data_IF_018701574720
#
_entry.id   IF_018701574720
#
_cell.length_a   1.000
_cell.length_b   1.000
_cell.length_c   1.000
_cell.angle_alpha   90.00
_cell.angle_beta   90.00
_cell.angle_gamma   90.00
#
_symmetry.space_group_name_H-M   'P 1'
#
loop_
_entity.id
_entity.type
_entity.pdbx_description
1 polymer ?
#
# COMPACT_ATOMS: atom_id res chain seq x y z
N UNK A 1 -3.56 -4.40 15.08
CA UNK A 1 -3.16 -5.09 14.00
C UNK A 1 -2.51 -3.40 13.12
N UNK A 2 -1.14 -4.05 12.98
CA UNK A 2 -0.46 -3.31 11.82
C UNK A 2 -0.05 -3.62 10.74
N UNK A 3 -0.67 -2.83 9.77
CA UNK A 3 -0.67 -3.01 8.35
C UNK A 3 0.15 -2.02 7.52
N UNK A 4 1.42 -2.84 6.87
CA UNK A 4 2.06 -2.08 5.54
C UNK A 4 1.41 -2.34 4.53
N UNK A 5 1.39 -1.43 3.37
CA UNK A 5 1.05 -1.54 2.30
C UNK A 5 1.82 -1.04 1.34
N UNK A 6 2.60 -1.92 0.39
CA UNK A 6 3.66 -2.27 -0.33
C UNK A 6 2.61 -1.56 -1.40
N UNK A 7 2.90 -0.49 -2.54
CA UNK A 7 3.05 -0.04 -3.48
C UNK A 7 3.72 -0.14 -5.13
N UNK A 8 3.39 -0.82 -5.55
CA UNK A 8 4.12 -0.92 -6.86
C UNK A 8 3.83 -0.18 -8.08
N UNK A 9 3.71 0.74 -8.48
CA UNK A 9 3.33 1.75 -9.86
C UNK A 9 4.05 0.80 -11.19
N UNK A 10 2.87 1.31 -12.36
CA UNK A 10 3.53 0.36 -13.22
C UNK A 10 2.48 1.55 -14.15
N UNK A 11 3.14 1.25 -15.58
CA UNK A 11 2.86 2.55 -16.83
C UNK A 11 1.36 2.77 -16.57
N UNK A 12 0.08 2.24 -16.38
CA UNK A 12 -1.14 2.09 -16.60
C UNK A 12 -1.88 1.80 -15.34
N UNK A 13 -1.16 1.34 -13.81
CA UNK A 13 -1.76 0.71 -13.16
C UNK A 13 -0.76 1.01 -11.76
N UNK A 14 -1.26 0.76 -10.30
CA UNK A 14 -0.88 0.92 -9.23
C UNK A 14 -1.21 -0.34 -9.09
N UNK A 15 -0.10 -1.39 -8.48
CA UNK A 15 -1.07 -2.31 -7.53
C UNK A 15 0.12 -2.14 -6.37
N UNK A 16 -1.00 -2.37 -5.30
CA UNK A 16 -1.08 -2.40 -4.12
C UNK A 16 -1.33 -3.64 -3.18
N UNK A 17 -0.32 -3.91 -1.90
CA UNK A 17 -0.28 -5.06 -1.26
C UNK A 17 -0.57 -4.87 0.11
N UNK A 18 -1.78 -5.31 1.10
CA UNK A 18 -1.65 -5.25 2.37
C UNK A 18 -1.21 -6.24 3.34
N UNK A 19 -0.19 -6.03 3.70
CA UNK A 19 0.84 -7.30 4.86
C UNK A 19 0.58 -6.57 6.40
N UNK A 20 0.16 -7.70 6.88
CA UNK A 20 0.18 -7.58 9.07
C UNK A 20 1.65 -7.59 9.07
N UNK A 21 2.66 -6.78 9.82
CA UNK A 21 3.48 -6.42 9.95
C UNK A 21 4.11 -7.27 10.93
N UNK A 22 3.40 -7.37 11.82
CA UNK A 22 4.18 -8.53 13.09
C UNK A 22 4.19 -10.01 12.28
N UNK A 23 2.87 -10.81 11.63
CA UNK A 23 3.13 -12.02 11.22
C UNK A 23 3.66 -12.08 9.29
N UNK A 24 4.10 -10.89 9.19
CA UNK A 24 4.17 -10.85 7.46
C UNK A 24 3.53 -11.64 6.78
N UNK A 25 1.86 -11.62 7.07
CA UNK A 25 0.85 -12.58 6.58
C UNK A 25 0.48 -11.40 5.09
N UNK A 26 0.00 -11.58 4.07
CA UNK A 26 -0.89 -10.76 3.37
C UNK A 26 -2.49 -10.81 3.70
N UNK A 27 -2.54 -9.65 3.38
CA UNK A 27 -4.15 -9.78 3.99
C UNK A 27 -4.77 -9.31 2.76
N UNK A 28 -4.31 -8.33 1.71
CA UNK A 28 -5.24 -8.36 0.57
C UNK A 28 -4.47 -7.29 -0.45
N UNK A 29 -5.03 -7.40 -1.61
CA UNK A 29 -4.29 -6.43 -2.85
C UNK A 29 -4.99 -6.09 -4.00
N UNK A 30 -4.51 -5.19 -4.26
CA UNK A 30 -5.60 -4.60 -5.81
C UNK A 30 -4.67 -3.75 -6.69
N UNK A 31 -5.38 -3.78 -7.76
CA UNK A 31 -4.56 -2.81 -8.70
C UNK A 31 -5.96 -1.98 -9.64
N UNK A 32 -5.35 -0.21 -8.82
CA UNK A 32 -5.90 1.03 -9.90
C UNK A 32 -5.13 1.35 -11.01
N UNK A 33 -5.84 1.92 -11.91
CA UNK A 33 -5.33 2.74 -13.24
C UNK A 33 -4.91 3.73 -12.97
N UNK A 34 -3.99 4.24 -13.30
CA UNK A 34 -3.05 5.66 -13.46
C UNK A 34 -3.38 6.95 -14.08
N UNK A 35 -4.87 7.00 -12.84
CA UNK A 35 -6.05 7.95 -13.58
C UNK A 35 -6.45 8.34 -12.27
N UNK A 36 -7.12 9.63 -12.22
CA UNK A 36 -7.91 10.63 -10.67
C UNK A 36 -8.67 9.63 -10.14
N UNK A 37 -9.69 8.25 -11.24
CA UNK A 37 -10.74 7.73 -10.67
C UNK A 37 -9.75 6.55 -9.96
N UNK A 38 -8.83 6.04 -10.42
CA UNK A 38 -8.01 5.43 -9.81
C UNK A 38 -7.58 5.92 -8.31
N UNK A 39 -7.06 6.93 -8.50
CA UNK A 39 -6.35 7.60 -7.24
C UNK A 39 -7.55 7.32 -6.09
N UNK A 40 -9.04 8.15 -6.90
CA UNK A 40 -9.74 8.01 -5.55
C UNK A 40 -10.59 6.43 -4.98
N UNK A 41 -10.06 6.03 -6.05
CA UNK A 41 -10.06 3.89 -5.43
C UNK A 41 -9.50 3.51 -4.80
N UNK A 42 -8.10 3.90 -4.96
CA UNK A 42 -6.88 3.61 -4.00
C UNK A 42 -6.90 4.70 -2.52
N UNK A 43 -7.12 5.49 -2.32
CA UNK A 43 -7.93 6.21 -1.23
C UNK A 43 -9.13 5.45 -0.37
N UNK A 44 -9.85 5.31 -1.11
CA UNK A 44 -11.23 4.24 -0.20
C UNK A 44 -10.85 3.24 0.09
N UNK A 45 -9.79 2.15 -0.99
CA UNK A 45 -9.27 1.04 -0.25
C UNK A 45 -8.31 1.04 1.03
N UNK A 46 -7.42 2.10 1.02
CA UNK A 46 -6.71 2.51 1.76
C UNK A 46 -7.40 2.98 2.87
N UNK A 47 -8.40 3.81 3.11
CA UNK A 47 -8.86 3.86 4.00
C UNK A 47 -9.43 2.94 4.97
N UNK A 48 -9.73 1.68 4.47
CA UNK A 48 -9.94 0.45 5.72
C UNK A 48 -9.14 -0.23 6.39
N UNK A 49 -7.79 0.77 6.21
CA UNK A 49 -6.77 0.43 6.97
C UNK A 49 -6.94 1.40 7.85
N UNK A 50 -6.71 1.14 9.34
CA UNK A 50 -6.01 2.17 10.58
C UNK A 50 -5.22 3.00 9.91
N UNK A 51 -5.21 4.21 10.20
CA UNK A 51 -4.40 5.42 10.04
C UNK A 51 -3.70 5.44 10.85
N UNK A 52 -1.88 4.99 10.45
CA UNK A 52 -0.64 5.29 11.39
C UNK A 52 -0.20 6.62 10.12
N UNK A 53 -0.06 7.87 10.78
CA UNK A 53 0.97 8.81 10.53
C UNK A 53 2.40 8.25 10.70
N UNK A 54 3.03 7.85 9.78
CA UNK A 54 4.74 7.22 9.83
C UNK A 54 5.17 8.23 10.55
N UNK A 55 6.15 8.09 11.81
CA UNK A 55 6.55 9.28 12.42
C UNK A 55 7.92 9.12 11.93
N UNK A 56 8.49 8.81 10.39
CA UNK A 56 9.46 8.16 9.84
C UNK A 56 8.95 7.56 8.02
N UNK A 57 9.32 8.22 7.23
CA UNK A 57 9.02 7.30 5.95
C UNK A 57 10.17 6.38 6.10
N UNK A 58 9.92 5.03 5.93
CA UNK A 58 10.94 4.01 5.87
C UNK A 58 11.23 3.74 4.32
N UNK A 59 12.46 4.07 3.81
CA UNK A 59 12.54 3.50 2.80
C UNK A 59 12.91 2.04 2.72
N UNK A 60 13.31 0.96 1.94
CA UNK A 60 13.49 -0.17 1.98
C UNK A 60 14.89 -0.12 2.20
N UNK A 61 15.57 -0.47 2.94
CA UNK A 61 17.11 -1.17 3.36
C UNK A 61 17.53 -2.07 1.92
N UNK A 62 18.05 -1.22 1.14
CA UNK A 62 18.42 -1.93 -0.16
C UNK A 62 19.96 -2.44 0.44
N UNK A 63 20.14 -4.25 0.63
CA UNK A 63 21.24 -5.03 1.46
C UNK A 63 21.72 -5.09 0.02
N UNK A 64 22.97 -4.53 -0.29
CA UNK A 64 24.16 -4.72 -1.30
C UNK A 64 24.76 -5.60 -0.48
#
# INVERSE_FOLDING_TARGET
>A
MKVLIGVDPHKASVAVAAVDEAAGEFVEGASFPQNRAGLQSLERWAKRFPERRPKRWRMPEVSG
#
